data_IF_868059405242
#
_entry.id   IF_868059405242
#
_cell.length_a   1.000
_cell.length_b   1.000
_cell.length_c   1.000
_cell.angle_alpha   90.00
_cell.angle_beta   90.00
_cell.angle_gamma   90.00
#
_symmetry.space_group_name_H-M   'P 1'
#
loop_
_entity.id
_entity.type
_entity.pdbx_description
1 polymer ?
#
# COMPACT_ATOMS: atom_id res chain seq x y z
N UNK A 1 14.33 13.75 11.61
CA UNK A 1 14.76 12.69 10.86
C UNK A 1 14.87 12.23 12.21
N UNK A 2 14.63 10.62 11.59
CA UNK A 2 15.73 9.15 12.68
C UNK A 2 16.26 8.37 11.51
N UNK A 3 17.16 8.20 11.73
CA UNK A 3 18.61 7.29 10.71
C UNK A 3 18.75 6.24 11.26
N UNK A 4 18.80 4.85 10.78
CA UNK A 4 18.92 3.77 11.05
C UNK A 4 20.06 3.06 10.54
N UNK A 5 20.86 2.53 11.22
CA UNK A 5 21.93 2.23 10.03
C UNK A 5 22.80 0.44 11.22
N UNK A 6 23.46 0.07 10.31
CA UNK A 6 23.93 -1.21 10.97
C UNK A 6 24.36 -2.63 9.81
N UNK A 7 24.81 -3.44 10.24
CA UNK A 7 25.19 -4.56 8.94
C UNK A 7 23.58 -5.63 8.60
N UNK A 8 23.74 -5.49 7.39
CA UNK A 8 23.10 -6.51 6.61
C UNK A 8 22.26 -7.59 7.94
N UNK A 9 20.82 -7.97 8.28
CA UNK A 9 20.48 -8.96 9.10
C UNK A 9 20.11 -8.30 10.45
N UNK A 10 20.85 -7.39 10.89
CA UNK A 10 21.03 -6.67 12.37
C UNK A 10 19.44 -6.48 12.82
N UNK A 11 18.07 -6.63 11.89
CA UNK A 11 17.42 -5.79 12.11
C UNK A 11 16.34 -4.44 11.52
N UNK A 12 17.09 -4.16 11.05
CA UNK A 12 16.55 -2.83 10.51
C UNK A 12 15.38 -2.57 9.64
N UNK A 13 15.21 -3.06 9.12
CA UNK A 13 13.71 -3.38 8.10
C UNK A 13 12.83 -4.16 9.21
N UNK A 14 13.34 -5.17 10.24
CA UNK A 14 12.30 -5.33 11.26
C UNK A 14 11.85 -4.33 12.42
N UNK A 15 12.70 -3.13 12.20
CA UNK A 15 12.28 -2.22 13.11
C UNK A 15 11.00 -1.56 12.49
N UNK A 16 11.52 -0.94 11.55
CA UNK A 16 10.75 -0.36 10.56
C UNK A 16 9.17 -1.11 10.06
N UNK A 17 9.24 -2.38 9.74
CA UNK A 17 8.00 -3.25 9.88
C UNK A 17 7.11 -2.78 11.22
N UNK A 18 7.84 -3.10 12.30
CA UNK A 18 6.92 -3.19 13.79
C UNK A 18 6.53 -1.71 13.94
N UNK A 19 7.27 -0.27 13.56
CA UNK A 19 6.45 0.69 12.94
C UNK A 19 5.15 0.96 12.62
N UNK A 20 4.84 -0.15 11.22
CA UNK A 20 4.13 -0.24 10.09
C UNK A 20 3.08 -1.18 10.39
N UNK A 21 3.31 -2.36 11.40
CA UNK A 21 2.77 -3.22 12.20
C UNK A 21 1.34 -2.67 13.41
N UNK A 22 2.48 -1.55 14.06
CA UNK A 22 1.25 -0.58 15.06
C UNK A 22 0.56 0.26 14.15
N UNK A 23 0.49 0.64 12.96
CA UNK A 23 0.17 1.15 11.95
C UNK A 23 -1.15 0.57 11.06
N UNK A 24 -0.89 -0.57 10.94
CA UNK A 24 -1.91 -1.24 10.17
C UNK A 24 -2.57 -2.67 10.39
N UNK A 25 -1.90 -3.10 11.89
CA UNK A 25 -2.48 -4.03 12.54
C UNK A 25 -1.99 -5.27 12.10
N UNK A 26 -0.75 -5.30 10.74
CA UNK A 26 -0.35 -5.96 10.19
C UNK A 26 1.47 -5.84 9.67
N UNK A 27 2.01 -7.13 9.87
CA UNK A 27 3.47 -6.85 8.78
C UNK A 27 3.13 -6.62 7.11
N UNK A 28 3.80 -5.65 6.66
CA UNK A 28 4.50 -5.15 5.25
C UNK A 28 4.79 -6.25 4.95
N UNK A 29 5.31 -7.06 5.09
CA UNK A 29 6.48 -8.02 4.75
C UNK A 29 6.04 -9.36 4.35
N UNK A 30 4.75 -9.80 5.69
CA UNK A 30 4.45 -11.18 6.02
C UNK A 30 3.22 -10.93 5.72
N UNK A 31 2.47 -11.99 5.03
CA UNK A 31 0.66 -11.78 5.76
C UNK A 31 0.39 -13.13 6.41
N UNK A 32 1.11 -13.58 7.15
CA UNK A 32 0.85 -14.38 8.53
C UNK A 32 1.66 -14.10 9.66
N UNK A 33 1.25 -13.58 10.34
CA UNK A 33 1.29 -13.44 11.77
C UNK A 33 2.80 -13.70 12.31
N UNK A 34 2.60 -15.54 12.34
CA UNK A 34 3.10 -16.23 12.98
C UNK A 34 4.39 -16.00 12.55
N UNK A 35 4.72 -15.80 11.21
CA UNK A 35 6.32 -15.45 10.85
C UNK A 35 7.13 -15.00 11.06
N UNK A 36 6.40 -13.82 11.94
CA UNK A 36 6.88 -12.20 12.67
C UNK A 36 7.34 -12.82 14.25
N UNK A 37 6.99 -14.27 14.36
CA UNK A 37 7.59 -14.51 16.23
C UNK A 37 8.68 -14.83 16.09
N UNK A 38 9.71 -14.44 16.92
CA UNK A 38 11.16 -15.13 17.20
C UNK A 38 11.27 -16.55 16.98
N UNK A 39 12.06 -17.42 16.63
CA UNK A 39 12.37 -19.04 16.48
C UNK A 39 12.65 -19.03 17.88
N UNK A 40 11.49 -20.04 18.60
CA UNK A 40 11.36 -20.71 19.81
C UNK A 40 10.88 -19.67 20.47
N UNK A 41 9.96 -18.86 20.96
CA UNK A 41 9.32 -17.80 21.10
C UNK A 41 7.55 -18.00 20.59
N UNK A 42 6.70 -18.01 22.01
CA UNK A 42 5.74 -18.10 21.91
C UNK A 42 4.76 -17.26 21.01
N UNK A 43 5.25 -16.25 20.85
CA UNK A 43 3.81 -15.41 20.24
C UNK A 43 5.48 -13.61 20.28
N UNK A 44 4.64 -12.29 19.89
CA UNK A 44 5.14 -11.41 20.56
C UNK A 44 4.44 -10.03 20.88
N UNK A 45 5.09 -9.09 21.20
CA UNK A 45 4.44 -8.17 21.96
C UNK A 45 5.21 -6.90 21.46
N UNK A 46 4.12 -5.90 20.38
CA UNK A 46 5.09 -5.09 20.09
C UNK A 46 4.24 -3.67 20.97
N UNK A 47 4.94 -2.42 21.34
CA UNK A 47 4.36 -1.27 21.83
C UNK A 47 4.82 -0.19 21.43
N UNK A 48 4.29 1.22 21.16
CA UNK A 48 4.65 2.15 20.48
C UNK A 48 3.92 3.41 21.30
N UNK A 49 4.63 4.55 21.60
CA UNK A 49 3.75 5.69 21.49
C UNK A 49 3.65 6.70 20.36
N UNK A 50 2.22 6.97 20.32
CA UNK A 50 2.31 7.71 19.10
C UNK A 50 1.90 9.57 19.23
N UNK A 51 2.05 10.21 19.04
CA UNK A 51 2.20 11.66 19.53
C UNK A 51 1.65 12.35 18.49
N UNK A 52 0.29 12.85 18.31
CA UNK A 52 0.09 14.00 17.57
C UNK A 52 -0.62 15.55 17.97
N UNK A 53 0.36 16.73 17.87
CA UNK A 53 0.15 17.76 18.69
C UNK A 53 -0.51 17.86 19.70
N UNK A 54 -1.26 17.48 20.21
CA UNK A 54 -2.31 17.36 21.35
C UNK A 54 -2.84 16.42 21.83
N UNK A 55 -2.67 14.75 21.37
CA UNK A 55 -2.66 13.39 22.11
C UNK A 55 -1.68 12.50 22.05
N UNK A 56 -1.35 11.89 23.08
CA UNK A 56 -0.40 10.80 22.97
C UNK A 56 -1.73 9.95 23.06
N UNK A 57 -1.00 8.55 22.05
CA UNK A 57 -1.36 7.30 22.37
C UNK A 57 -1.05 6.08 22.63
N UNK A 58 -0.74 5.38 23.13
CA UNK A 58 0.19 4.16 23.09
C UNK A 58 -0.89 3.19 22.83
N UNK A 59 0.17 2.24 21.40
CA UNK A 59 -0.10 1.62 20.87
C UNK A 59 -0.17 0.14 21.42
N UNK A 60 -0.45 -1.00 21.99
CA UNK A 60 -0.19 -2.37 22.10
C UNK A 60 -0.61 -3.07 20.90
N UNK A 61 0.19 -4.28 20.64
CA UNK A 61 -0.32 -5.23 19.81
C UNK A 61 0.45 -6.58 20.19
N UNK A 62 -0.48 -7.72 20.56
CA UNK A 62 -0.12 -8.72 21.60
C UNK A 62 -0.48 -9.87 20.52
N UNK A 63 0.33 -10.93 19.75
CA UNK A 63 0.39 -11.95 19.13
C UNK A 63 0.76 -13.17 20.06
N UNK A 64 -0.59 -14.02 20.59
CA UNK A 64 -0.21 -14.96 21.22
C UNK A 64 -0.22 -16.28 20.80
N UNK A 65 0.66 -17.65 21.20
CA UNK A 65 0.99 -18.74 20.99
C UNK A 65 -0.13 -19.68 20.24
N UNK A 66 -1.50 -19.24 20.73
CA UNK A 66 -2.67 -19.40 20.33
C UNK A 66 -2.92 -18.94 18.67
N UNK A 67 -2.35 -17.80 18.28
CA UNK A 67 -2.46 -17.39 16.90
C UNK A 67 -3.86 -16.39 17.56
N UNK A 68 -4.08 -15.80 18.33
CA UNK A 68 -4.91 -15.08 18.76
C UNK A 68 -4.35 -13.54 18.74
N UNK A 69 -4.60 -12.55 18.01
CA UNK A 69 -3.86 -11.40 18.16
C UNK A 69 -4.80 -10.23 18.86
N UNK A 70 -4.28 -9.55 20.02
CA UNK A 70 -5.26 -8.66 20.20
C UNK A 70 -4.49 -7.28 20.01
N UNK A 71 -5.12 -5.98 20.14
CA UNK A 71 -4.73 -4.95 19.42
C UNK A 71 -5.31 -3.60 20.17
N UNK A 72 -4.60 -2.75 20.96
CA UNK A 72 -5.35 -2.05 22.14
C UNK A 72 -4.55 -0.17 21.97
N UNK A 73 -5.63 0.54 22.18
CA UNK A 73 -5.16 1.78 22.01
C UNK A 73 -5.49 2.51 23.28
N UNK A 74 -4.25 2.97 24.07
CA UNK A 74 -4.63 3.53 25.61
C UNK A 74 -5.23 2.09 26.44
N UNK A 75 -4.76 1.40 26.34
CA UNK A 75 -5.46 0.12 27.36
C UNK A 75 -6.82 -0.40 26.50
N UNK A 76 -7.72 0.37 25.49
CA UNK A 76 -8.65 -0.50 25.30
C UNK A 76 -8.77 -1.10 23.63
N UNK A 77 -8.81 -2.36 23.88
CA UNK A 77 -8.72 -3.24 22.79
C UNK A 77 -9.80 -3.01 21.85
N UNK A 78 -9.60 -3.12 20.71
CA UNK A 78 -10.18 -3.03 19.79
C UNK A 78 -11.45 -4.72 18.68
N UNK A 79 -12.82 -4.15 19.33
CA UNK A 79 -13.57 -5.02 18.78
C UNK A 79 -13.33 -5.73 17.30
N UNK A 80 -13.09 -4.36 15.92
CA UNK A 80 -12.49 -4.85 14.74
C UNK A 80 -11.24 -4.13 14.09
N UNK A 81 -10.22 -4.25 13.90
CA UNK A 81 -9.03 -4.44 13.37
C UNK A 81 -8.72 -3.45 12.64
N UNK A 82 -9.76 -3.33 11.50
CA UNK A 82 -10.28 -2.35 10.22
C UNK A 82 -10.61 -1.04 10.70
N UNK A 83 -10.90 -0.67 12.26
CA UNK A 83 -11.41 0.65 12.58
C UNK A 83 -9.93 1.42 12.66
N UNK A 84 -8.87 0.67 12.96
CA UNK A 84 -7.55 0.86 13.13
C UNK A 84 -6.96 2.11 12.35
N UNK A 85 -7.17 1.13 10.82
CA UNK A 85 -6.86 1.57 9.54
C UNK A 85 -7.08 3.05 9.20
N UNK A 86 -6.16 4.15 8.94
CA UNK A 86 -6.00 5.44 8.72
C UNK A 86 -6.10 6.19 9.84
N UNK A 87 -5.58 5.57 10.97
CA UNK A 87 -5.94 6.16 12.52
C UNK A 87 -4.96 6.92 12.73
N UNK A 88 -3.47 5.64 12.21
CA UNK A 88 -2.33 6.50 12.56
C UNK A 88 -1.43 6.58 11.18
N UNK A 89 -1.96 7.26 10.53
CA UNK A 89 -1.37 7.27 8.58
C UNK A 89 -0.17 6.82 8.94
N UNK A 90 0.50 6.12 7.59
CA UNK A 90 1.70 5.59 7.48
C UNK A 90 1.98 5.24 5.98
N UNK A 91 3.32 5.90 5.18
CA UNK A 91 3.71 5.05 4.07
C UNK A 91 5.30 4.51 4.21
N UNK A 92 5.14 3.03 3.48
CA UNK A 92 6.63 2.92 3.63
C UNK A 92 6.83 2.46 2.27
N UNK A 93 8.04 2.63 2.21
CA UNK A 93 8.94 1.95 0.38
C UNK A 93 10.16 1.64 1.01
N UNK A 94 10.08 0.43 0.16
CA UNK A 94 11.06 -0.89 0.14
C UNK A 94 11.31 -1.20 -0.74
N UNK A 95 12.66 -1.76 -1.27
CA UNK A 95 13.19 -2.11 -2.53
C UNK A 95 12.33 -2.91 -3.36
N UNK A 96 11.74 -3.96 -2.90
CA UNK A 96 10.87 -4.56 -3.05
C UNK A 96 9.43 -4.27 -3.94
N UNK A 97 9.11 -2.58 -3.49
CA UNK A 97 7.91 -1.81 -4.28
C UNK A 97 8.42 -1.46 -5.77
N UNK A 98 9.44 -1.71 -6.14
CA UNK A 98 9.27 -1.69 -7.38
C UNK A 98 8.62 -3.05 -8.41
N UNK A 99 8.15 -3.65 -7.43
CA UNK A 99 7.07 -4.50 -8.10
C UNK A 99 5.67 -3.44 -8.71
N UNK A 100 5.26 -2.70 -8.23
CA UNK A 100 4.04 -1.95 -8.43
C UNK A 100 4.07 -1.47 -9.89
N UNK A 101 5.59 -1.74 -10.26
CA UNK A 101 5.79 -0.99 -11.62
C UNK A 101 6.43 -2.18 -12.59
N UNK A 102 6.82 -3.12 -12.33
CA UNK A 102 7.29 -4.33 -13.07
C UNK A 102 6.01 -5.36 -12.97
N UNK A 103 5.66 -5.16 -12.06
CA UNK A 103 4.89 -6.87 -12.07
C UNK A 103 3.30 -6.63 -12.78
N UNK A 104 2.17 -7.69 -12.46
CA UNK A 104 1.01 -7.36 -12.67
C UNK A 104 0.01 -6.17 -12.49
N UNK A 105 -1.40 -5.82 -12.68
CA UNK A 105 -1.79 -4.99 -11.97
C UNK A 105 -2.56 -5.36 -10.34
N UNK A 106 -2.21 -6.51 -10.08
CA UNK A 106 -2.42 -6.69 -9.06
C UNK A 106 -1.30 -5.50 -7.45
N UNK A 107 -0.26 -5.54 -7.51
CA UNK A 107 0.31 -4.74 -7.43
C UNK A 107 -0.08 -3.36 -6.95
N UNK A 108 -0.01 -3.09 -8.26
CA UNK A 108 -0.86 -1.32 -8.61
C UNK A 108 -2.73 -1.57 -7.56
N UNK A 109 -3.37 -2.51 -7.69
CA UNK A 109 -4.26 -2.10 -6.84
C UNK A 109 -4.13 -1.75 -5.63
N UNK A 110 -3.38 -3.02 -4.60
CA UNK A 110 -2.91 -2.90 -3.17
C UNK A 110 -2.46 -1.26 -2.90
N UNK A 111 -1.33 -1.47 -3.63
CA UNK A 111 -0.99 0.26 -3.62
C UNK A 111 -2.34 1.34 -3.48
N UNK A 112 -3.20 1.13 -4.60
CA UNK A 112 -4.28 1.76 -4.68
C UNK A 112 -5.84 1.70 -3.07
N UNK A 113 -5.59 0.54 -2.63
CA UNK A 113 -6.36 -0.28 -1.92
C UNK A 113 -6.00 0.35 -0.86
N UNK A 114 -4.23 0.39 -0.65
CA UNK A 114 -4.07 0.88 1.03
C UNK A 114 -3.84 2.41 1.19
N UNK A 115 -3.83 3.44 0.39
CA UNK A 115 -4.38 4.42 0.31
C UNK A 115 -5.44 4.47 0.79
N UNK A 116 -6.39 4.27 -0.41
CA UNK A 116 -8.26 4.19 0.12
C UNK A 116 -8.73 4.31 1.22
N UNK A 117 -8.06 3.16 2.15
CA UNK A 117 -8.28 2.53 3.00
C UNK A 117 -7.61 3.17 3.80
N UNK A 118 -6.78 3.99 3.79
CA UNK A 118 -6.51 4.99 5.36
C UNK A 118 -7.39 6.26 5.13
N UNK A 119 -7.78 6.73 3.85
CA UNK A 119 -8.39 7.91 3.64
C UNK A 119 -10.04 7.70 4.16
N UNK A 120 -10.59 6.41 3.71
CA UNK A 120 -11.64 6.00 3.79
C UNK A 120 -11.90 4.68 4.82
N UNK A 121 -12.17 4.74 5.67
CA UNK A 121 -13.03 3.77 6.25
C UNK A 121 -14.34 2.35 5.74
N UNK A 122 -15.06 3.60 5.12
CA UNK A 122 -16.58 2.61 4.34
C UNK A 122 -15.94 2.14 2.98
N UNK A 123 -14.73 2.94 2.18
CA UNK A 123 -14.18 2.28 1.39
C UNK A 123 -13.56 0.70 1.85
N UNK A 124 -12.53 0.63 2.82
CA UNK A 124 -12.04 -0.52 3.66
C UNK A 124 -13.45 -1.55 3.66
N UNK A 125 -14.13 -1.04 4.28
CA UNK A 125 -15.39 -1.98 4.58
C UNK A 125 -15.87 -2.56 3.26
N UNK A 126 -16.04 -1.61 2.66
CA UNK A 126 -16.53 -2.03 0.77
C UNK A 126 -15.63 -3.21 0.14
N UNK A 127 -14.24 -3.10 0.06
CA UNK A 127 -13.04 -3.56 -0.29
C UNK A 127 -12.98 -5.08 0.57
N UNK A 128 -13.42 -5.33 1.95
CA UNK A 128 -13.35 -6.50 3.07
C UNK A 128 -14.46 -7.41 2.11
N UNK A 129 -15.69 -6.72 2.19
CA UNK A 129 -16.94 -7.33 1.76
C UNK A 129 -16.74 -8.13 0.92
N UNK A 130 -16.64 -6.75 -0.30
CA UNK A 130 -16.39 -7.46 -2.03
C UNK A 130 -15.48 -8.31 -1.92
N UNK A 131 -14.30 -8.68 -1.36
CA UNK A 131 -13.36 -10.02 -1.44
C UNK A 131 -13.83 -11.11 -1.23
N UNK A 132 -14.16 -10.98 0.07
CA UNK A 132 -15.15 -11.96 0.84
C UNK A 132 -16.40 -12.82 -0.35
N UNK A 133 -17.09 -11.79 -0.41
CA UNK A 133 -17.87 -12.19 -1.58
C UNK A 133 -17.33 -12.68 -3.39
N UNK A 134 -16.24 -12.07 -3.82
CA UNK A 134 -15.72 -12.55 -4.58
C UNK A 134 -15.14 -14.16 -4.23
N UNK A 135 -14.59 -13.91 -3.27
CA UNK A 135 -13.91 -15.78 -2.58
C UNK A 135 -15.23 -16.96 -2.92
N UNK A 136 -16.34 -16.37 -2.35
CA UNK A 136 -17.53 -17.34 -2.03
C UNK A 136 -18.28 -17.49 -3.82
N UNK A 137 -18.59 -16.35 -4.39
CA UNK A 137 -18.83 -16.44 -5.40
C UNK A 137 -17.90 -17.68 -6.24
N UNK A 138 -16.30 -17.08 -6.32
CA UNK A 138 -15.43 -18.49 -7.22
C UNK A 138 -15.14 -19.51 -6.69
N UNK A 139 -15.64 -19.81 -5.36
CA UNK A 139 -15.84 -21.18 -4.74
C UNK A 139 -17.22 -21.94 -5.19
N UNK A 140 -18.47 -21.41 -4.99
CA UNK A 140 -19.47 -21.60 -5.49
C UNK A 140 -19.43 -21.82 -7.29
N UNK A 141 -18.51 -20.93 -7.91
CA UNK A 141 -18.46 -21.47 -9.11
C UNK A 141 -17.73 -22.85 -9.70
N UNK A 142 -17.01 -23.19 -8.75
CA UNK A 142 -16.16 -24.49 -8.63
C UNK A 142 -17.14 -25.79 -8.12
N UNK A 143 -18.18 -25.33 -7.20
CA UNK A 143 -19.02 -26.36 -6.72
C UNK A 143 -19.80 -26.84 -7.90
N UNK A 144 -20.17 -26.27 -8.89
CA UNK A 144 -20.88 -25.83 -10.08
C UNK A 144 -20.20 -26.65 -11.23
N UNK A 145 -18.90 -26.73 -11.46
CA UNK A 145 -18.63 -27.35 -12.17
C UNK A 145 -18.58 -29.02 -12.00
N UNK A 146 -17.82 -28.64 -11.11
CA UNK A 146 -17.81 -30.27 -9.83
C UNK A 146 -19.03 -31.32 -9.87
N UNK A 147 -19.91 -30.60 -9.72
CA UNK A 147 -21.26 -31.01 -9.64
C UNK A 147 -21.65 -30.91 -10.80
N UNK A 148 -21.43 -30.64 -11.88
CA UNK A 148 -22.11 -30.56 -13.60
C UNK A 148 -23.93 -29.87 -12.87
N UNK A 149 -23.59 -29.16 -11.87
CA UNK A 149 -24.89 -28.07 -12.21
C UNK A 149 -25.08 -27.24 -12.85
N UNK A 150 -26.67 -26.91 -13.45
CA UNK A 150 -26.70 -26.09 -13.87
C UNK A 150 -27.10 -24.89 -13.01
N UNK A 151 -27.66 -24.87 -11.62
CA UNK A 151 -28.56 -24.45 -10.89
C UNK A 151 -27.27 -23.15 -10.48
N UNK A 152 -27.74 -21.52 -11.18
CA UNK A 152 -26.95 -20.67 -10.78
C UNK A 152 -27.62 -19.14 -10.14
N UNK A 153 -29.17 -19.95 -9.14
CA UNK A 153 -29.74 -18.97 -8.12
C UNK A 153 -28.70 -18.30 -7.67
N UNK A 154 -27.59 -19.00 -6.66
CA UNK A 154 -27.01 -18.33 -6.07
C UNK A 154 -25.68 -17.42 -6.25
N UNK A 155 -25.50 -17.65 -7.87
CA UNK A 155 -24.79 -16.74 -8.21
C UNK A 155 -25.34 -15.34 -8.12
N UNK A 156 -26.48 -15.06 -8.37
CA UNK A 156 -26.99 -14.15 -8.61
C UNK A 156 -27.54 -13.13 -7.28
N UNK A 157 -27.45 -13.90 -6.41
CA UNK A 157 -27.19 -13.40 -4.77
C UNK A 157 -25.79 -12.70 -5.02
N UNK A 158 -24.74 -13.74 -4.77
CA UNK A 158 -23.36 -12.73 -5.07
C UNK A 158 -23.29 -12.10 -6.09
N UNK A 159 -23.99 -12.18 -7.47
CA UNK A 159 -23.64 -10.78 -8.26
C UNK A 159 -24.59 -9.38 -7.34
N UNK A 160 -25.42 -9.52 -7.06
CA UNK A 160 -26.03 -8.30 -6.45
C UNK A 160 -24.73 -7.65 -5.10
N UNK A 161 -24.28 -8.84 -4.47
CA UNK A 161 -23.83 -7.73 -3.82
C UNK A 161 -22.35 -7.23 -4.10
N UNK A 162 -22.14 -8.28 -5.16
CA UNK A 162 -20.52 -7.54 -5.87
C UNK A 162 -20.81 -6.15 -6.76
N UNK A 163 -22.07 -5.94 -6.77
CA UNK A 163 -22.65 -4.83 -7.67
C UNK A 163 -22.72 -3.62 -6.47
N UNK A 164 -23.25 -3.76 -5.52
CA UNK A 164 -23.09 -2.89 -4.72
C UNK A 164 -21.83 -2.02 -4.16
N UNK A 165 -20.97 -3.19 -3.67
CA UNK A 165 -19.41 -2.97 -3.15
C UNK A 165 -18.89 -2.59 -4.39
N UNK A 166 -18.79 -3.39 -5.21
CA UNK A 166 -17.78 -2.94 -6.24
C UNK A 166 -18.34 -1.73 -7.12
N UNK A 167 -18.90 -1.33 -7.01
CA UNK A 167 -19.48 0.57 -7.35
C UNK A 167 -18.95 1.35 -6.47
N UNK A 168 -19.14 1.64 -5.05
CA UNK A 168 -18.77 2.10 -4.44
C UNK A 168 -17.18 1.98 -4.65
N UNK A 169 -16.12 0.76 -4.87
CA UNK A 169 -14.91 0.70 -4.77
C UNK A 169 -14.67 1.75 -6.14
N UNK A 170 -14.99 0.85 -7.46
CA UNK A 170 -14.93 1.76 -8.27
C UNK A 170 -15.08 3.27 -8.32
N UNK A 171 -16.05 4.26 -7.88
CA UNK A 171 -16.59 5.55 -7.99
C UNK A 171 -15.49 5.50 -6.94
N UNK A 172 -15.21 5.41 -6.11
CA UNK A 172 -13.94 6.01 -4.85
C UNK A 172 -12.30 5.70 -5.65
N UNK A 173 -11.93 5.00 -6.63
CA UNK A 173 -10.94 4.57 -6.79
C UNK A 173 -11.05 5.81 -7.68
N UNK A 174 -12.16 5.92 -8.96
CA UNK A 174 -12.04 6.69 -10.33
C UNK A 174 -12.01 8.57 -9.70
N UNK A 175 -12.42 8.67 -8.36
CA UNK A 175 -12.73 9.84 -7.86
C UNK A 175 -10.66 10.34 -7.58
N UNK A 176 -10.46 9.59 -6.76
CA UNK A 176 -9.44 9.56 -6.29
C UNK A 176 -7.54 9.64 -7.45
N UNK A 177 -8.22 8.61 -8.37
CA UNK A 177 -7.24 9.02 -9.60
C UNK A 177 -7.29 9.94 -9.84
N UNK A 178 -8.40 11.24 -10.19
CA UNK A 178 -8.23 12.52 -10.83
C UNK A 178 -7.41 13.44 -10.21
N UNK A 179 -6.70 12.94 -8.70
CA UNK A 179 -6.15 13.80 -7.83
C UNK A 179 -4.93 13.53 -8.04
N UNK A 180 -4.68 11.87 -7.71
CA UNK A 180 -3.83 11.01 -7.80
C UNK A 180 -2.46 11.36 -8.99
N UNK A 181 -3.20 11.22 -10.12
CA UNK A 181 -2.58 10.90 -11.15
C UNK A 181 -1.49 12.36 -11.33
N UNK A 182 -2.07 13.30 -11.56
CA UNK A 182 -1.34 14.74 -12.06
C UNK A 182 -0.41 14.90 -10.23
N UNK A 183 -0.55 14.46 -9.90
CA UNK A 183 0.30 14.34 -8.63
C UNK A 183 1.61 13.82 -8.86
N UNK A 184 1.41 12.42 -9.24
CA UNK A 184 2.40 11.46 -9.53
C UNK A 184 3.39 12.34 -10.75
N UNK A 185 2.71 13.10 -11.54
CA UNK A 185 3.34 13.11 -12.76
C UNK A 185 4.54 14.73 -12.50
N UNK A 186 4.16 15.39 -11.50
CA UNK A 186 4.78 16.57 -10.96
C UNK A 186 5.47 15.84 -10.38
N UNK A 187 5.53 15.22 -9.23
CA UNK A 187 6.47 14.79 -8.66
C UNK A 187 7.51 13.75 -9.16
N UNK A 188 7.09 13.28 -9.81
CA UNK A 188 7.97 12.25 -11.07
C UNK A 188 9.40 13.35 -11.45
N UNK A 189 8.87 14.71 -12.39
CA UNK A 189 9.64 15.74 -12.66
C UNK A 189 10.87 16.07 -12.08
N UNK A 190 9.68 16.60 -10.72
CA UNK A 190 10.63 17.28 -9.56
C UNK A 190 11.91 15.81 -9.35
N UNK A 191 11.68 14.66 -9.14
CA UNK A 191 12.81 13.58 -8.91
C UNK A 191 13.48 13.62 -9.65
N UNK A 192 13.21 13.08 -11.04
CA UNK A 192 13.68 13.14 -12.14
C UNK A 192 14.56 14.34 -12.69
N UNK A 193 14.71 15.59 -12.25
CA UNK A 193 15.13 16.95 -12.72
C UNK A 193 14.28 17.17 -14.52
N UNK A 194 14.10 16.40 -14.92
CA UNK A 194 13.47 16.40 -16.35
C UNK A 194 12.12 16.12 -16.55
N UNK A 195 10.94 17.11 -17.53
CA UNK A 195 10.05 16.37 -17.77
C UNK A 195 10.27 15.30 -18.73
N UNK A 196 9.57 14.17 -18.62
CA UNK A 196 9.83 12.79 -19.52
C UNK A 196 8.17 12.59 -19.99
N UNK A 197 7.88 12.32 -20.91
CA UNK A 197 6.04 11.96 -21.14
C UNK A 197 5.93 10.47 -20.60
N UNK A 198 5.61 10.92 -19.85
CA UNK A 198 4.94 10.05 -19.00
C UNK A 198 3.58 9.92 -18.73
N UNK A 199 3.12 9.04 -19.04
CA UNK A 199 1.28 8.82 -18.88
C UNK A 199 1.08 8.05 -17.99
N UNK A 200 -0.28 8.19 -17.30
CA UNK A 200 -0.65 6.83 -16.31
C UNK A 200 -2.33 7.37 -16.19
N UNK A 201 -2.65 5.94 -17.11
CA UNK A 201 -4.61 6.32 -16.67
C UNK A 201 -5.44 5.00 -15.80
N UNK A 202 -6.57 5.29 -15.72
CA UNK A 202 -6.79 4.06 -14.75
C UNK A 202 -7.81 3.48 -15.66
N UNK A 203 -7.52 1.76 -15.46
CA UNK A 203 -8.30 1.45 -16.81
C UNK A 203 -9.47 0.24 -15.55
N UNK A 204 -10.06 0.22 -16.26
CA UNK A 204 -11.33 -0.54 -15.79
C UNK A 204 -12.60 -0.94 -16.72
N UNK A 205 -12.83 -2.08 -16.51
CA UNK A 205 -13.98 -2.94 -17.67
C UNK A 205 -15.74 -1.65 -17.31
N UNK A 206 -15.61 -1.20 -16.08
CA UNK A 206 -16.56 -0.07 -15.93
C UNK A 206 -17.04 1.25 -16.29
N UNK A 207 -15.53 1.30 -16.77
CA UNK A 207 -15.73 2.46 -18.07
C UNK A 207 -16.42 2.21 -19.16
N UNK A 208 -16.98 1.17 -19.46
CA UNK A 208 -17.82 0.23 -20.67
C UNK A 208 -18.92 0.31 -20.15
N UNK A 209 -19.54 -0.45 -19.02
CA UNK A 209 -20.47 -1.06 -18.85
C UNK A 209 -20.35 -1.10 -17.24
N UNK A 210 -22.01 -1.07 -16.83
CA UNK A 210 -22.25 -1.72 -15.76
C UNK A 210 -21.45 -2.90 -15.07
N UNK A 211 -21.04 -2.95 -13.31
CA UNK A 211 -21.04 -4.02 -13.30
C UNK A 211 -21.98 -5.33 -13.14
N UNK A 212 -23.48 -4.73 -13.10
CA UNK A 212 -24.41 -5.89 -13.08
C UNK A 212 -24.11 -6.66 -15.01
N UNK A 213 -24.17 -5.74 -16.00
CA UNK A 213 -24.05 -5.88 -16.91
C UNK A 213 -22.77 -6.71 -17.75
N UNK A 214 -21.92 -5.91 -16.81
CA UNK A 214 -20.52 -7.34 -16.82
C UNK A 214 -20.36 -8.45 -16.43
N UNK A 215 -21.76 -8.57 -15.09
CA UNK A 215 -21.67 -9.90 -14.65
C UNK A 215 -22.14 -10.86 -15.06
N UNK A 216 -23.62 -10.66 -15.72
CA UNK A 216 -24.01 -10.90 -16.73
C UNK A 216 -23.47 -11.16 -18.20
N UNK A 217 -22.98 -11.06 -18.43
CA UNK A 217 -22.39 -10.82 -19.86
C UNK A 217 -20.86 -11.54 -20.16
N UNK A 218 -20.29 -12.14 -18.81
CA UNK A 218 -19.24 -12.77 -18.52
C UNK A 218 -19.73 -13.94 -17.86
N UNK A 219 -20.93 -14.45 -17.26
CA UNK A 219 -21.64 -15.61 -16.47
C UNK A 219 -20.96 -16.64 -16.83
N UNK A 220 -21.31 -16.99 -18.30
CA UNK A 220 -21.08 -18.19 -18.62
C UNK A 220 -19.59 -18.75 -19.56
N UNK A 221 -18.68 -17.50 -19.04
CA UNK A 221 -16.98 -17.44 -19.11
C UNK A 221 -16.49 -17.74 -17.73
N UNK A 222 -17.34 -17.40 -16.96
CA UNK A 222 -17.08 -17.66 -15.17
C UNK A 222 -16.68 -18.92 -14.91
N UNK A 223 -18.10 -19.42 -15.37
CA UNK A 223 -18.55 -20.63 -15.41
C UNK A 223 -17.54 -22.07 -15.63
N UNK A 224 -17.37 -21.46 -16.79
CA UNK A 224 -16.25 -22.29 -17.58
C UNK A 224 -14.45 -22.03 -16.69
N UNK A 225 -14.16 -20.79 -16.21
CA UNK A 225 -13.19 -20.86 -16.22
C UNK A 225 -13.06 -20.95 -14.72
N UNK A 226 -14.53 -21.41 -13.92
CA UNK A 226 -14.32 -21.38 -12.11
C UNK A 226 -13.68 -20.43 -11.82
N UNK A 227 -14.18 -18.96 -12.05
CA UNK A 227 -13.58 -17.70 -11.75
C UNK A 227 -14.40 -16.59 -12.03
N UNK A 228 -13.91 -15.58 -11.52
CA UNK A 228 -15.11 -14.43 -12.11
C UNK A 228 -13.94 -13.38 -13.26
N UNK A 229 -14.35 -13.08 -14.01
CA UNK A 229 -13.73 -12.19 -15.28
C UNK A 229 -14.24 -11.32 -15.31
N UNK A 230 -14.62 -10.25 -14.49
CA UNK A 230 -15.46 -8.85 -14.63
C UNK A 230 -15.27 -8.42 -13.40
N UNK A 231 -15.20 -7.74 -12.85
CA UNK A 231 -15.32 -6.52 -11.75
C UNK A 231 -13.91 -6.05 -11.49
N UNK A 232 -14.24 -5.07 -10.41
CA UNK A 232 -13.02 -4.13 -9.99
C UNK A 232 -11.67 -4.88 -9.55
N UNK A 233 -11.90 -5.92 -9.27
CA UNK A 233 -10.40 -6.67 -8.99
C UNK A 233 -9.72 -7.27 -10.74
N UNK A 234 -10.19 -6.95 -11.59
CA UNK A 234 -9.91 -6.40 -13.06
C UNK A 234 -9.01 -5.10 -13.62
N UNK A 235 -9.28 -4.53 -12.60
CA UNK A 235 -8.64 -2.94 -12.56
C UNK A 235 -7.49 -2.85 -12.50
N UNK A 236 -6.47 -1.76 -13.40
CA UNK A 236 -5.24 -1.60 -13.32
C UNK A 236 -5.01 0.00 -13.31
N UNK A 237 -4.17 0.40 -13.15
CA UNK A 237 -3.19 2.17 -13.20
C UNK A 237 -2.01 1.43 -14.44
N UNK A 238 -2.96 1.88 -15.78
CA UNK A 238 -1.87 1.69 -17.01
C UNK A 238 -0.88 2.80 -16.94
N UNK A 239 0.68 2.59 -17.49
CA UNK A 239 1.82 3.53 -16.90
C UNK A 239 2.54 3.01 -17.97
N UNK A 240 2.82 4.21 -18.80
CA UNK A 240 3.59 4.70 -20.17
C UNK A 240 4.53 5.53 -20.25
N UNK A 241 5.45 5.48 -21.14
CA UNK A 241 6.63 6.60 -21.24
C UNK A 241 6.92 6.05 -22.82
N UNK A 242 6.47 7.38 -23.44
CA UNK A 242 7.07 7.48 -24.92
C UNK A 242 5.69 6.62 -25.67
N UNK A 243 4.53 6.61 -25.15
CA UNK A 243 3.52 6.16 -25.89
C UNK A 243 3.72 4.34 -25.48
N UNK A 244 4.74 3.54 -24.71
CA UNK A 244 4.96 2.13 -24.40
C UNK A 244 4.90 2.05 -23.09
N UNK A 245 4.55 0.46 -22.63
CA UNK A 245 4.58 0.39 -21.50
C UNK A 245 5.98 0.22 -20.76
N UNK A 246 5.39 1.39 -19.65
CA UNK A 246 6.71 1.65 -18.64
C UNK A 246 7.89 0.69 -18.13
N UNK A 247 7.13 -0.36 -18.22
CA UNK A 247 7.92 -1.22 -17.11
C UNK A 247 8.69 -2.40 -18.39
N UNK A 248 8.90 -1.95 -19.77
CA UNK A 248 9.43 -2.76 -20.55
C UNK A 248 10.31 -1.56 -21.67
N UNK A 249 10.39 -0.50 -20.87
CA UNK A 249 11.30 0.81 -21.73
C UNK A 249 12.01 1.38 -20.19
N UNK A 250 11.88 1.41 -19.39
CA UNK A 250 11.87 2.05 -18.29
C UNK A 250 13.71 1.62 -17.67
N UNK A 251 14.46 2.55 -17.68
CA UNK A 251 15.42 2.06 -17.01
C UNK A 251 15.24 1.98 -15.52
N UNK A 252 16.62 1.54 -14.50
CA UNK A 252 16.45 1.04 -13.11
C UNK A 252 15.88 2.65 -12.27
N UNK A 253 16.47 3.61 -12.82
CA UNK A 253 16.89 5.02 -12.32
C UNK A 253 15.50 5.55 -12.51
N UNK A 254 14.57 5.34 -13.44
CA UNK A 254 13.14 5.76 -13.92
C UNK A 254 12.07 5.38 -13.09
N UNK A 255 12.56 4.00 -13.38
CA UNK A 255 11.55 2.83 -12.50
C UNK A 255 11.87 3.32 -10.82
N UNK A 256 12.83 3.53 -10.23
CA UNK A 256 12.55 3.91 -9.15
C UNK A 256 11.77 5.37 -8.47
N UNK A 257 12.26 6.29 -9.54
CA UNK A 257 12.09 7.75 -9.71
C UNK A 257 10.43 7.80 -10.01
N UNK A 258 9.65 6.81 -10.53
CA UNK A 258 8.46 6.56 -10.27
C UNK A 258 7.99 6.03 -9.23
N UNK A 259 8.20 5.01 -8.58
CA UNK A 259 8.30 3.95 -7.59
C UNK A 259 7.77 5.47 -6.19
N UNK A 260 9.31 6.14 -5.59
CA UNK A 260 9.31 7.12 -5.17
C UNK A 260 7.99 8.29 -5.53
N UNK A 261 7.89 8.62 -7.09
CA UNK A 261 6.39 9.68 -7.21
C UNK A 261 5.30 8.99 -6.21
N UNK A 262 5.51 8.18 -6.75
CA UNK A 262 3.48 6.73 -6.47
C UNK A 262 3.36 7.31 -5.06
N UNK A 263 4.48 7.06 -4.47
CA UNK A 263 4.35 6.97 -2.73
C UNK A 263 4.68 7.84 -1.93
N UNK A 264 5.32 9.01 -2.46
CA UNK A 264 5.16 10.59 -2.10
C UNK A 264 4.18 10.92 -2.64
N UNK A 265 3.12 10.94 -3.60
CA UNK A 265 2.46 11.08 -3.98
C UNK A 265 1.17 11.03 -2.91
N UNK A 266 0.99 9.64 -2.69
CA UNK A 266 0.22 8.96 -1.23
C UNK A 266 0.39 9.75 -0.06
N UNK A 267 2.04 10.09 0.30
CA UNK A 267 2.07 10.44 1.47
C UNK A 267 1.54 12.04 1.63
N UNK A 268 1.69 12.79 1.03
CA UNK A 268 1.09 14.54 0.12
C UNK A 268 -0.36 14.30 0.19
N UNK A 269 -1.50 13.11 -0.41
CA UNK A 269 -2.76 13.00 -0.05
C UNK A 269 -3.28 12.55 1.45
N UNK A 270 -2.51 11.55 1.86
CA UNK A 270 -2.77 11.69 3.17
C UNK A 270 -2.20 12.63 4.65
N UNK A 271 -1.55 13.53 4.22
CA UNK A 271 -1.12 14.73 4.75
C UNK A 271 -2.19 15.73 4.79
N UNK A 272 -2.62 15.97 3.18
CA UNK A 272 -3.76 16.90 3.04
C UNK A 272 -5.30 16.26 4.03
N UNK A 273 -5.20 15.50 3.29
CA UNK A 273 -6.55 14.67 4.02
C UNK A 273 -6.67 14.40 5.93
N UNK A 274 -5.45 14.44 6.27
CA UNK A 274 -5.50 13.49 7.42
C UNK A 274 -5.30 15.09 8.43
N UNK A 275 -5.01 16.47 7.87
CA UNK A 275 -4.45 17.81 8.73
C UNK A 275 -3.34 17.36 9.02
N UNK A 276 -2.20 15.97 9.47
CA UNK A 276 -1.30 16.29 9.69
C UNK A 276 -0.15 14.72 9.03
N UNK A 277 1.01 14.90 8.77
CA UNK A 277 1.62 14.58 8.43
C UNK A 277 1.88 13.00 8.52
N UNK A 278 1.85 11.84 7.60
CA UNK A 278 1.77 10.40 8.20
C UNK A 278 3.56 10.03 8.49
N UNK A 279 3.21 8.75 8.84
CA UNK A 279 5.10 8.20 9.30
C UNK A 279 5.23 7.84 7.72
N UNK A 280 6.75 8.50 7.71
CA UNK A 280 7.49 8.25 6.26
C UNK A 280 8.69 7.07 6.63
N UNK A 281 8.44 5.60 6.20
CA UNK A 281 9.26 4.44 6.43
C UNK A 281 10.16 4.50 5.42
N UNK A 282 11.38 4.43 5.17
CA UNK A 282 12.36 4.49 4.06
C UNK A 282 13.39 3.10 4.00
N UNK A 283 13.15 2.03 3.56
CA UNK A 283 14.10 0.94 4.04
C UNK A 283 15.17 1.11 2.47
N UNK A 284 16.50 1.06 3.02
CA UNK A 284 17.72 0.63 2.41
C UNK A 284 17.16 1.52 0.69
N UNK A 285 16.83 2.59 1.09
CA UNK A 285 16.37 3.67 -0.08
C UNK A 285 17.67 4.27 -1.31
N UNK A 286 18.77 4.20 -0.42
CA UNK A 286 20.19 4.79 -0.81
C UNK A 286 20.34 4.31 -2.62
N UNK A 287 20.18 2.66 -2.46
CA UNK A 287 20.64 2.16 -3.48
C UNK A 287 20.54 2.43 -4.89
N UNK A 288 21.11 2.88 -6.22
CA UNK A 288 20.79 2.37 -7.64
C UNK A 288 20.04 3.92 -7.84
N UNK A 289 20.06 4.77 -7.48
CA UNK A 289 19.33 6.11 -7.75
C UNK A 289 21.19 6.95 -8.09
N UNK A 290 21.02 7.32 -9.26
CA UNK A 290 22.02 8.63 -9.32
C UNK A 290 22.24 9.80 -7.90
N UNK A 291 22.96 10.83 -8.01
CA UNK A 291 23.42 11.44 -7.25
C UNK A 291 22.48 12.90 -7.33
N UNK A 292 22.00 13.13 -8.81
CA UNK A 292 21.04 14.26 -8.88
C UNK A 292 20.04 13.77 -7.78
N UNK A 293 18.97 12.62 -8.86
CA UNK A 293 18.04 12.14 -8.37
C UNK A 293 17.60 11.80 -6.91
N UNK A 294 18.75 11.21 -6.33
CA UNK A 294 19.20 11.03 -4.72
C UNK A 294 18.75 12.48 -4.35
N UNK A 295 19.60 13.47 -4.67
CA UNK A 295 19.72 14.52 -3.91
C UNK A 295 18.23 15.32 -3.92
N UNK A 296 17.58 15.17 -4.71
CA UNK A 296 16.06 15.73 -5.07
C UNK A 296 14.91 15.28 -4.30
N UNK A 297 14.99 13.66 -4.23
CA UNK A 297 14.34 12.81 -3.21
C UNK A 297 14.66 13.22 -1.63
N UNK A 298 15.52 13.05 -1.47
CA UNK A 298 16.00 13.33 -0.23
C UNK A 298 16.37 15.01 0.25
N UNK A 299 15.68 15.85 -0.79
CA UNK A 299 15.26 16.99 0.08
C UNK A 299 13.95 17.44 -0.09
N UNK A 300 13.48 16.59 -1.13
CA UNK A 300 11.39 16.43 -0.78
C UNK A 300 11.39 15.69 0.95
N UNK A 301 11.88 14.92 0.70
CA UNK A 301 11.52 13.75 1.73
C UNK A 301 11.79 14.36 3.66
N UNK A 302 13.07 14.96 3.58
CA UNK A 302 13.97 15.81 4.73
C UNK A 302 13.92 17.19 4.91
N UNK A 303 13.73 18.39 3.74
CA UNK A 303 13.69 19.71 3.74
C UNK A 303 12.01 20.36 3.57
N UNK A 304 10.90 19.43 2.97
CA UNK A 304 10.11 19.62 2.51
C UNK A 304 8.88 19.07 3.37
N UNK A 305 9.00 18.07 4.05
CA UNK A 305 8.35 17.28 4.80
C UNK A 305 8.82 17.90 6.51
N UNK A 306 7.14 18.01 6.65
CA UNK A 306 7.05 18.29 8.34
C UNK A 306 6.71 17.24 9.34
N UNK A 307 6.73 15.93 8.50
CA UNK A 307 6.53 14.87 8.88
C UNK A 307 8.12 14.04 9.80
N UNK A 308 6.94 13.18 11.07
CA UNK A 308 8.78 11.89 10.94
C UNK A 308 8.85 11.56 10.05
N UNK A 309 10.53 11.14 9.76
CA UNK A 309 11.21 10.55 8.50
C UNK A 309 11.77 9.07 9.18
N UNK A 310 11.54 7.96 8.88
CA UNK A 310 12.45 6.99 9.37
C UNK A 310 13.19 6.58 7.93
N UNK A 311 14.86 6.59 8.50
CA UNK A 311 15.51 5.78 6.98
C UNK A 311 16.36 4.67 7.56
N UNK A 312 16.24 3.79 6.89
CA UNK A 312 17.72 2.71 7.00
C UNK A 312 18.81 2.87 5.81
N UNK A 313 19.37 2.59 6.44
CA UNK A 313 20.52 2.17 5.79
C UNK A 313 22.10 1.00 6.39
N UNK A 314 22.83 0.45 5.64
CA UNK A 314 23.94 -0.32 5.88
C UNK A 314 25.03 0.34 6.13
N UNK A 315 25.42 1.72 5.80
CA UNK A 315 26.37 2.26 6.13
C UNK A 315 25.82 3.50 7.15
N UNK A 316 26.35 4.09 8.37
CA UNK A 316 26.24 5.07 9.27
C UNK A 316 26.57 6.50 8.39
N UNK A 317 27.94 6.43 8.09
CA UNK A 317 28.29 7.57 7.11
C UNK A 317 27.44 7.63 6.32
N UNK A 318 26.76 7.36 5.62
CA UNK A 318 26.11 7.96 4.08
C UNK A 318 25.33 8.43 4.65
N UNK A 319 24.46 7.99 5.88
CA UNK A 319 23.00 8.98 6.34
C UNK A 319 23.75 10.51 7.13
N UNK A 320 24.41 10.31 7.80
CA UNK A 320 25.36 11.09 8.24
C UNK A 320 26.04 12.44 7.39
N UNK A 321 26.34 12.12 6.03
CA UNK A 321 26.81 12.95 4.89
C UNK A 321 25.18 13.38 4.03
N UNK A 322 24.49 12.92 4.16
CA UNK A 322 23.03 13.32 3.17
C UNK A 322 22.73 14.12 4.32
N UNK A 323 22.74 13.84 5.85
CA UNK A 323 21.43 14.94 6.46
C UNK A 323 22.79 16.13 7.16
N UNK A 324 23.92 15.90 7.18
CA UNK A 324 24.83 17.13 6.99
C UNK A 324 24.28 17.73 5.72
N UNK A 325 24.34 17.08 4.59
CA UNK A 325 24.53 18.53 3.58
C UNK A 325 22.65 19.10 3.62
N UNK A 326 22.47 18.15 4.11
CA UNK A 326 20.79 19.14 3.81
C UNK A 326 20.23 20.01 5.04
N UNK A 327 21.47 20.06 6.21
CA UNK A 327 20.88 20.82 7.50
C UNK A 327 20.38 20.35 8.41
N UNK A 328 19.26 19.27 8.07
CA UNK A 328 18.22 18.28 9.07
C UNK A 328 18.80 18.17 9.97
N UNK A 329 18.00 18.53 10.89
CA UNK A 329 18.00 17.69 12.58
C UNK A 329 17.41 16.11 12.19
N UNK A 330 18.69 15.65 13.16
CA UNK A 330 18.35 13.81 12.72
C UNK A 330 19.01 13.50 14.21
N UNK A 331 18.34 12.37 14.49
CA UNK A 331 19.13 11.25 15.69
C UNK A 331 19.22 9.81 14.65
N UNK A 332 20.53 9.20 15.09
CA UNK A 332 21.19 8.14 14.69
C UNK A 332 20.80 7.18 15.60
N UNK A 333 20.62 6.05 14.76
CA UNK A 333 20.37 4.68 15.61
C UNK A 333 21.52 4.01 15.10
N UNK A 334 22.35 3.22 15.85
CA UNK A 334 23.27 2.19 15.19
C UNK A 334 22.79 1.06 16.11
N UNK A 335 22.61 -0.46 15.25
CA UNK A 335 21.82 -1.85 15.52
C UNK A 335 23.26 -2.47 15.36
#
# INVERSE_FOLDING_TARGET
MVGICGNNGVGKTNLLDAIYYLCFTKSYFSKIDATNVLQGAMGFRLEGNFSNQEESHKLVCILRETGKKEFLVNEEPYTKLAHHIGRFPAVIITPDDVQIITDGSEERRRFLDALLSQLDAAYLQHLIDYNKILQQRNGYLKLLAEKRSTDTHLLDVYDKQLVTHGNYIYESRRQQLLHLIPQIKETYTQIAGMQEELELSYESQLHKASLEELLKQYREKDRLMQRSNAGIHKDDIGIQLKEQPFKNIASQGQRKSLLFALKLSEFEILKSAKGSAPLLLLDDVFEKLDAERMHNLLHKVCVENNGQVFITDTHCDRIKEHFSKLNVQYQLIEL
#
